data_IF_755324269159
#
_entry.id   IF_755324269159
#
_cell.length_a   1.000
_cell.length_b   1.000
_cell.length_c   1.000
_cell.angle_alpha   90.00
_cell.angle_beta   90.00
_cell.angle_gamma   90.00
#
_symmetry.space_group_name_H-M   'P 1'
#
loop_
_entity.id
_entity.type
_entity.pdbx_description
1 polymer ?
#
# COMPACT_ATOMS: atom_id res chain seq x y z
N UNK A 1 -43.28 -1.46 5.64
CA UNK A 1 -42.97 -1.80 6.53
C UNK A 1 -41.87 -2.75 5.77
N UNK A 2 -41.77 -3.41 4.53
CA UNK A 2 -41.01 -4.32 4.02
C UNK A 2 -39.71 -2.88 3.15
N UNK A 3 -39.91 -2.14 2.62
CA UNK A 3 -39.22 -1.04 2.61
C UNK A 3 -37.99 -0.26 2.92
N UNK A 4 -37.97 -0.12 4.22
CA UNK A 4 -37.15 0.34 5.27
C UNK A 4 -36.72 -0.60 6.12
N UNK A 5 -36.73 -1.95 6.27
CA UNK A 5 -36.05 -2.91 6.45
C UNK A 5 -35.52 -3.50 5.14
N UNK A 6 -35.70 -3.48 4.51
CA UNK A 6 -34.60 -3.63 3.49
C UNK A 6 -33.57 -2.44 3.00
N UNK A 7 -33.66 -1.51 3.17
CA UNK A 7 -32.94 -0.06 3.58
C UNK A 7 -31.87 -0.40 4.07
N UNK A 8 -32.49 -0.87 5.62
CA UNK A 8 -31.56 -0.67 6.15
C UNK A 8 -31.14 -2.08 6.39
N UNK A 9 -31.36 -3.11 6.02
CA UNK A 9 -30.33 -4.29 5.66
C UNK A 9 -29.20 -4.27 4.67
N UNK A 10 -29.76 -3.83 3.53
CA UNK A 10 -28.74 -3.02 2.45
C UNK A 10 -27.46 -2.13 2.77
N UNK A 11 -27.97 -1.06 3.88
CA UNK A 11 -26.95 -0.39 4.47
C UNK A 11 -25.70 -0.98 5.07
N UNK A 12 -26.44 -2.09 5.80
CA UNK A 12 -25.71 -2.93 7.22
C UNK A 12 -24.34 -3.68 6.13
N UNK A 13 -25.36 -4.21 5.23
CA UNK A 13 -24.19 -5.06 4.45
C UNK A 13 -23.40 -4.55 3.23
N UNK A 14 -23.41 -3.46 3.20
CA UNK A 14 -23.00 -2.31 2.22
C UNK A 14 -21.24 -1.93 3.31
N UNK A 15 -21.76 -1.98 4.79
CA UNK A 15 -21.16 -0.74 5.47
C UNK A 15 -20.27 -2.38 6.20
N UNK A 16 -20.68 -3.35 6.27
CA UNK A 16 -19.86 -4.24 6.72
C UNK A 16 -18.88 -4.76 5.77
N UNK A 17 -19.32 -5.21 4.65
CA UNK A 17 -18.57 -5.27 3.41
C UNK A 17 -17.53 -4.18 3.03
N UNK A 18 -17.90 -2.94 2.90
CA UNK A 18 -16.77 -1.76 2.89
C UNK A 18 -16.08 -1.73 4.27
N UNK A 19 -16.25 -2.03 5.72
CA UNK A 19 -15.22 -2.07 6.15
C UNK A 19 -14.44 -3.20 6.35
N UNK A 20 -14.71 -4.51 5.80
CA UNK A 20 -13.87 -5.60 5.62
C UNK A 20 -12.67 -5.41 4.86
N UNK A 21 -13.04 -4.43 3.53
CA UNK A 21 -12.58 -4.09 2.52
C UNK A 21 -11.38 -3.06 2.82
N UNK A 22 -11.23 -1.98 3.91
CA UNK A 22 -10.40 -0.99 4.30
C UNK A 22 -9.91 -1.51 5.70
N UNK A 23 -10.35 -2.27 6.23
CA UNK A 23 -9.39 -2.89 7.70
C UNK A 23 -8.22 -3.37 7.01
N UNK A 24 -7.23 -3.01 7.70
CA UNK A 24 -5.90 -3.09 7.76
C UNK A 24 -5.84 -4.34 8.60
N UNK A 25 -5.49 -5.82 7.52
CA UNK A 25 -5.53 -7.32 8.07
C UNK A 25 -4.43 -7.70 9.46
N UNK A 26 -4.73 -8.61 10.36
CA UNK A 26 -3.71 -8.53 11.23
C UNK A 26 -2.15 -8.80 11.06
N UNK A 27 -1.71 -8.61 11.53
CA UNK A 27 -0.34 -8.28 10.92
C UNK A 27 0.29 -7.63 9.67
N UNK A 28 -0.34 -6.91 9.17
CA UNK A 28 -0.25 -6.30 7.83
C UNK A 28 0.71 -4.95 8.19
N UNK A 29 1.33 -4.47 7.41
CA UNK A 29 2.30 -3.15 7.86
C UNK A 29 1.44 -2.23 6.99
N UNK A 30 1.90 -0.93 7.10
CA UNK A 30 1.60 0.36 6.74
C UNK A 30 1.15 0.26 5.33
N UNK A 31 2.69 -0.03 4.65
CA UNK A 31 3.42 0.11 3.07
C UNK A 31 2.11 -1.13 2.15
N UNK A 32 2.02 -2.08 3.04
CA UNK A 32 1.14 -2.75 2.03
C UNK A 32 -0.29 -2.74 2.09
N UNK A 33 -0.61 -2.58 3.25
CA UNK A 33 -2.32 -2.14 3.15
C UNK A 33 -2.29 -1.01 2.59
N UNK A 34 -1.57 0.23 2.48
CA UNK A 34 -1.80 1.17 1.45
C UNK A 34 -1.60 0.82 0.16
N UNK A 35 -0.41 -0.03 -0.20
CA UNK A 35 -0.51 -0.48 -1.74
C UNK A 35 -1.84 -0.81 -2.31
N UNK A 36 -2.35 -2.02 -1.56
CA UNK A 36 -3.76 -2.53 -1.49
C UNK A 36 -4.69 -1.83 -1.77
N UNK A 37 -4.68 -0.96 -0.90
CA UNK A 37 -5.72 -0.01 -1.33
C UNK A 37 -5.59 1.14 -2.09
N UNK A 38 -4.52 1.57 -2.74
CA UNK A 38 -4.48 2.65 -3.93
C UNK A 38 -4.75 1.71 -4.58
N UNK A 39 -3.81 0.27 -5.17
CA UNK A 39 -4.42 -0.19 -5.79
C UNK A 39 -5.78 -0.44 -6.44
N UNK A 40 -6.79 -0.47 -5.59
CA UNK A 40 -8.34 -1.21 -5.56
C UNK A 40 -8.67 0.34 -5.72
N UNK A 41 -8.80 1.74 -5.13
CA UNK A 41 -9.39 2.85 -4.94
C UNK A 41 -8.68 4.30 -5.39
N UNK A 42 -7.79 3.98 -5.86
CA UNK A 42 -6.16 5.29 -6.36
C UNK A 42 -6.32 6.05 -5.47
N UNK A 43 -5.85 7.27 -5.12
CA UNK A 43 -5.64 8.51 -4.48
C UNK A 43 -6.29 9.44 -4.76
N UNK A 44 -7.18 9.77 -3.73
CA UNK A 44 -7.61 11.04 -3.66
C UNK A 44 -7.00 12.55 -3.14
N UNK A 45 -5.96 12.84 -3.00
CA UNK A 45 -4.81 13.68 -2.85
C UNK A 45 -4.84 13.96 -1.03
N UNK A 46 -5.29 13.14 -0.38
CA UNK A 46 -5.24 12.58 0.62
C UNK A 46 -4.39 11.76 1.83
N UNK A 47 -3.62 11.06 3.16
CA UNK A 47 -3.52 10.71 3.46
C UNK A 47 -4.76 9.42 4.25
N UNK A 48 -5.47 9.60 3.39
CA UNK A 48 -6.75 8.66 3.52
C UNK A 48 -6.42 7.25 4.45
N UNK A 49 -5.66 6.51 3.86
CA UNK A 49 -5.35 5.40 3.51
C UNK A 49 -4.17 5.36 4.95
N UNK A 50 -3.56 6.12 4.64
CA UNK A 50 -2.04 6.23 6.32
C UNK A 50 -2.42 6.14 7.23
N UNK A 51 -3.84 7.14 7.62
CA UNK A 51 -4.62 8.02 8.79
C UNK A 51 -5.72 6.44 9.24
N UNK A 52 -6.27 5.18 7.95
CA UNK A 52 -6.82 4.35 8.55
C UNK A 52 -6.37 3.49 9.00
N UNK A 53 -5.46 3.22 8.51
CA UNK A 53 -4.42 2.17 9.18
C UNK A 53 -3.87 2.40 10.60
N UNK A 54 -3.34 3.79 10.78
CA UNK A 54 -3.40 4.50 11.87
C UNK A 54 -4.29 4.28 13.08
N UNK A 55 -5.40 4.86 12.74
CA UNK A 55 -6.47 4.61 13.16
C UNK A 55 -6.33 3.44 14.14
N UNK A 56 -7.22 2.69 13.22
CA UNK A 56 -7.26 0.54 13.16
C UNK A 56 -5.99 -0.08 13.56
N UNK A 57 -5.13 0.09 13.44
CA UNK A 57 -3.62 -0.45 13.61
C UNK A 57 -2.26 0.08 14.35
N UNK A 58 -2.11 1.35 14.83
CA UNK A 58 -1.17 1.61 15.48
C UNK A 58 -1.64 3.02 15.91
N UNK A 59 -2.49 3.54 16.81
CA UNK A 59 -3.27 4.42 17.71
C UNK A 59 -2.03 5.32 18.06
N UNK A 60 -1.23 4.71 18.35
CA UNK A 60 0.12 5.50 18.95
C UNK A 60 1.00 6.09 18.61
N UNK A 61 0.81 5.86 17.16
CA UNK A 61 1.89 6.46 15.82
C UNK A 61 1.17 8.23 15.53
N UNK A 62 1.40 8.76 16.82
CA UNK A 62 0.54 10.17 16.46
C UNK A 62 1.55 11.02 15.58
N UNK A 63 3.10 11.10 15.08
CA UNK A 63 4.17 11.22 14.62
C UNK A 63 3.93 10.99 12.85
N UNK A 64 2.64 10.12 12.62
CA UNK A 64 2.82 9.29 11.45
C UNK A 64 3.37 9.65 10.12
N UNK A 65 2.21 11.15 10.32
CA UNK A 65 2.11 12.20 9.08
C UNK A 65 3.35 12.55 8.79
N UNK A 66 3.55 13.65 9.98
CA UNK A 66 5.01 13.75 10.09
C UNK A 66 6.44 13.21 9.46
N UNK A 67 6.15 11.77 10.13
CA UNK A 67 7.62 10.76 9.27
C UNK A 67 7.47 10.22 7.99
N UNK A 68 6.31 10.55 7.47
CA UNK A 68 6.11 9.99 6.53
C UNK A 68 6.09 11.15 5.52
N UNK A 69 5.76 12.67 5.59
CA UNK A 69 6.47 14.40 5.13
C UNK A 69 7.85 14.41 5.41
N UNK A 70 8.88 13.42 6.46
CA UNK A 70 10.05 13.75 6.21
C UNK A 70 10.75 12.20 4.95
N UNK A 71 10.22 11.48 4.70
CA UNK A 71 10.80 10.73 3.42
C UNK A 71 9.54 11.26 2.25
N UNK A 72 9.34 12.38 2.32
CA UNK A 72 8.66 12.93 0.91
C UNK A 72 7.40 12.93 0.72
N UNK A 73 6.64 11.99 1.68
CA UNK A 73 5.47 11.39 1.39
C UNK A 73 4.43 12.85 1.82
N UNK A 74 4.48 13.85 1.76
CA UNK A 74 3.75 15.15 2.21
C UNK A 74 2.43 15.25 2.32
N UNK A 75 2.01 14.51 0.74
CA UNK A 75 0.63 15.40 0.48
C UNK A 75 -0.23 14.16 0.47
N UNK A 76 0.09 12.98 -0.25
CA UNK A 76 -0.53 12.13 -0.50
C UNK A 76 -0.63 10.74 0.21
N UNK A 77 -1.10 9.25 -0.26
CA UNK A 77 -0.90 8.27 0.04
C UNK A 77 0.14 7.75 -1.03
N UNK A 78 -0.29 8.45 -2.27
CA UNK A 78 0.48 7.93 -3.42
C UNK A 78 1.75 8.84 -3.61
N UNK A 79 2.14 9.22 -2.56
CA UNK A 79 3.49 10.02 -2.50
C UNK A 79 4.77 8.88 -1.81
N UNK A 80 3.85 7.61 -1.07
CA UNK A 80 4.62 6.63 -0.18
C UNK A 80 5.14 5.38 -1.11
N UNK A 81 4.74 5.62 -2.35
CA UNK A 81 5.30 5.02 -3.44
C UNK A 81 6.15 5.70 -4.24
N UNK A 82 5.96 7.01 -4.29
CA UNK A 82 6.73 7.88 -5.41
C UNK A 82 8.26 8.37 -4.51
N UNK A 83 8.28 8.38 -3.42
CA UNK A 83 8.89 9.34 -2.55
C UNK A 83 9.51 8.49 -1.72
N UNK A 84 8.68 7.84 -0.85
CA UNK A 84 9.19 7.12 0.88
C UNK A 84 9.44 5.67 0.16
N UNK A 85 9.13 4.71 -0.35
CA UNK A 85 8.72 3.09 -0.16
C UNK A 85 9.10 2.62 -1.88
N UNK A 86 10.28 1.95 -1.97
CA UNK A 86 10.45 0.76 -3.20
C UNK A 86 10.07 -0.15 -2.47
N UNK A 87 9.75 -1.16 -3.94
CA UNK A 87 9.95 -2.61 -4.07
C UNK A 87 11.28 -3.06 -3.30
N UNK A 88 11.50 -3.87 -1.87
CA UNK A 88 13.19 -4.14 -1.67
C UNK A 88 13.77 -4.45 -2.81
N UNK A 89 15.20 -4.01 -2.57
CA UNK A 89 15.82 -4.50 -3.92
C UNK A 89 15.96 -6.05 -4.30
N UNK A 90 15.86 -6.84 -3.53
CA UNK A 90 15.92 -8.35 -3.50
C UNK A 90 14.59 -8.86 -4.13
N UNK A 91 13.81 -8.35 -4.67
CA UNK A 91 12.33 -8.86 -5.14
C UNK A 91 12.58 -7.75 -6.96
N UNK A 92 13.35 -6.96 -7.43
CA UNK A 92 13.84 -6.88 -8.70
C UNK A 92 13.84 -8.01 -9.42
N UNK A 93 14.18 -7.51 -10.71
CA UNK A 93 14.11 -8.54 -11.57
C UNK A 93 15.48 -7.89 -11.78
N UNK A 94 16.83 -9.05 -12.11
CA UNK A 94 18.16 -8.21 -12.89
C UNK A 94 18.16 -7.92 -13.81
N UNK A 95 18.75 -6.77 -14.24
CA UNK A 95 18.76 -6.31 -16.03
C UNK A 95 19.41 -7.40 -16.43
N UNK A 96 19.14 -7.82 -17.72
CA UNK A 96 19.59 -8.44 -18.60
C UNK A 96 19.79 -8.76 -20.28
N UNK A 97 20.68 -8.76 -20.95
CA UNK A 97 20.72 -8.68 -22.47
C UNK A 97 20.20 -9.47 -23.13
N UNK A 98 18.78 -9.30 -23.67
CA UNK A 98 17.95 -9.33 -24.57
C UNK A 98 18.42 -9.76 -26.07
N UNK A 99 18.05 -10.63 -26.59
CA UNK A 99 18.25 -10.77 -28.48
C UNK A 99 17.79 -10.14 -28.94
N UNK A 100 17.57 -8.86 -30.00
CA UNK A 100 16.99 -8.27 -30.76
C UNK A 100 16.51 -9.10 -31.88
N UNK A 101 15.48 -8.82 -32.53
CA UNK A 101 15.05 -9.43 -34.04
C UNK A 101 15.78 -8.62 -35.28
N UNK A 102 16.42 -7.73 -35.24
CA UNK A 102 17.44 -7.08 -35.99
C UNK A 102 18.63 -7.55 -35.46
N UNK A 103 18.85 -8.64 -34.90
CA UNK A 103 20.31 -9.11 -34.85
C UNK A 103 21.28 -8.37 -34.17
N UNK A 104 20.77 -7.47 -32.87
CA UNK A 104 21.63 -6.71 -31.78
C UNK A 104 21.06 -7.07 -30.69
N UNK A 105 22.00 -7.32 -29.40
CA UNK A 105 21.55 -7.60 -28.37
C UNK A 105 21.05 -6.00 -27.62
N UNK A 106 19.49 -6.36 -26.98
CA UNK A 106 19.29 -5.21 -25.81
C UNK A 106 19.47 -5.67 -24.85
N UNK A 107 19.76 -4.34 -24.05
CA UNK A 107 19.95 -4.68 -22.57
C UNK A 107 18.73 -4.16 -22.18
N UNK A 108 17.68 -5.08 -21.72
CA UNK A 108 16.53 -4.71 -20.22
C UNK A 108 17.05 -4.36 -19.12
N UNK A 109 16.52 -3.17 -18.92
CA UNK A 109 17.33 -2.96 -17.09
C UNK A 109 15.88 -3.60 -16.33
N UNK A 110 16.74 -3.62 -15.24
CA UNK A 110 16.10 -4.21 -14.06
C UNK A 110 14.81 -3.66 -13.28
N UNK A 111 13.48 -4.33 -13.52
CA UNK A 111 12.28 -4.09 -13.30
C UNK A 111 11.54 -4.44 -12.13
N UNK A 112 10.64 -3.76 -11.51
CA UNK A 112 9.92 -3.84 -9.98
C UNK A 112 8.61 -5.10 -10.53
N UNK A 113 8.89 -5.75 -9.36
CA UNK A 113 7.69 -6.51 -9.73
C UNK A 113 6.07 -5.83 -9.80
N UNK A 114 5.61 -6.49 -10.88
CA UNK A 114 4.33 -6.50 -11.14
C UNK A 114 3.05 -6.18 -10.07
N UNK A 115 3.31 -6.96 -9.43
CA UNK A 115 2.40 -6.80 -8.24
C UNK A 115 3.25 -7.39 -6.81
N UNK A 116 3.24 -6.65 -5.96
CA UNK A 116 3.88 -6.86 -4.38
C UNK A 116 3.49 -8.23 -4.21
N UNK A 117 4.44 -9.09 -3.39
CA UNK A 117 4.33 -10.24 -3.18
C UNK A 117 3.57 -10.24 -1.71
N UNK A 118 2.88 -10.90 -1.00
CA UNK A 118 2.34 -11.11 0.27
C UNK A 118 2.59 -10.18 0.89
N UNK A 119 2.22 -9.63 1.95
CA UNK A 119 2.75 -9.12 3.43
C UNK A 119 3.72 -9.73 4.02
N UNK A 120 5.20 -9.31 4.44
CA UNK A 120 5.85 -10.18 5.28
C UNK A 120 5.97 -10.00 6.49
N UNK A 121 4.94 -9.38 7.16
CA UNK A 121 4.36 -9.08 8.09
C UNK A 121 4.98 -8.04 9.32
N UNK A 122 4.46 -7.56 10.26
CA UNK A 122 5.48 -6.67 11.26
C UNK A 122 4.23 -6.88 12.84
N UNK A 123 4.97 -6.49 13.61
CA UNK A 123 4.18 -6.39 14.84
C UNK A 123 2.80 -5.75 14.92
N UNK A 124 2.17 -5.54 16.16
CA UNK A 124 0.97 -4.96 16.31
C UNK A 124 1.53 -3.76 16.61
N UNK A 125 0.51 -3.00 16.17
CA UNK A 125 0.85 -1.43 16.39
C UNK A 125 2.41 -0.40 15.82
N UNK A 126 2.93 -1.15 14.76
CA UNK A 126 4.17 -0.97 13.81
C UNK A 126 3.39 -0.24 12.88
N UNK A 127 4.40 1.23 12.57
CA UNK A 127 4.24 1.92 11.09
C UNK A 127 5.55 1.39 10.55
N UNK A 128 6.32 0.81 10.76
CA UNK A 128 7.21 0.25 10.10
C UNK A 128 6.76 -0.23 8.65
N UNK A 129 7.21 -0.65 7.56
CA UNK A 129 7.32 -1.14 6.39
C UNK A 129 7.72 -2.65 6.99
N UNK A 130 7.26 -3.70 6.11
CA UNK A 130 7.35 -5.14 6.22
C UNK A 130 8.86 -4.99 5.29
N UNK A 131 9.32 -6.66 5.31
CA UNK A 131 10.52 -7.00 4.80
C UNK A 131 10.52 -6.57 3.07
N UNK A 132 9.78 -6.51 2.55
CA UNK A 132 9.00 -6.29 1.13
C UNK A 132 9.34 -4.31 0.51
N UNK A 133 10.17 -3.89 1.34
CA UNK A 133 9.92 -2.63 1.22
C UNK A 133 11.06 -1.93 1.83
N UNK A 134 11.82 -1.32 0.97
CA UNK A 134 12.75 -0.41 1.54
C UNK A 134 12.51 1.13 1.46
N UNK A 135 13.08 1.95 2.39
CA UNK A 135 12.63 3.13 2.95
C UNK A 135 13.56 3.78 1.63
N UNK A 136 12.97 5.45 1.28
CA UNK A 136 14.05 6.26 0.58
C UNK A 136 14.85 6.65 1.55
N UNK A 137 16.21 6.66 1.67
CA UNK A 137 17.02 7.62 2.31
C UNK A 137 17.47 8.98 1.75
#
# INVERSE_FOLDING_TARGET
MDRELIENEAEQILLESSHALLTPKPGECLVCYVDRQFAEFGCDNTHRFAMAYRDHAAPRATALLQRLSVLGACCCDCEMFMNAFHPASRLWTGGYWQPGSDGYDTWVDAEPPARMPPCAGVRRGSVQPCANWDAAR
#
